data_IF_231593758516
#
_entry.id   IF_231593758516
#
_cell.length_a   1.000
_cell.length_b   1.000
_cell.length_c   1.000
_cell.angle_alpha   90.00
_cell.angle_beta   90.00
_cell.angle_gamma   90.00
#
_symmetry.space_group_name_H-M   'P 1'
#
loop_
_entity.id
_entity.type
_entity.pdbx_description
1 polymer ?
#
# COMPACT_ATOMS: atom_id res chain seq x y z
N UNK A 1 16.84 -72.47 -15.80
CA UNK A 1 17.96 -73.25 -14.90
C UNK A 1 18.79 -72.37 -15.20
N UNK A 2 20.33 -72.46 -14.46
CA UNK A 2 21.28 -71.68 -14.54
C UNK A 2 21.80 -71.43 -16.03
N UNK A 3 23.04 -70.55 -16.65
CA UNK A 3 23.40 -69.57 -16.05
C UNK A 3 24.52 -68.86 -17.24
N UNK A 4 25.23 -67.64 -16.90
CA UNK A 4 26.65 -67.28 -17.43
C UNK A 4 26.75 -67.54 -19.05
N UNK A 5 27.68 -66.12 -19.65
CA UNK A 5 28.11 -64.72 -19.25
C UNK A 5 29.24 -64.47 -20.72
N UNK A 6 29.50 -63.66 -20.27
CA UNK A 6 30.88 -62.82 -20.95
C UNK A 6 31.22 -62.56 -22.79
N UNK A 7 32.22 -61.62 -23.01
CA UNK A 7 32.50 -61.54 -24.22
C UNK A 7 33.80 -60.91 -25.14
N UNK A 8 33.66 -59.69 -24.99
CA UNK A 8 34.78 -58.71 -25.08
C UNK A 8 35.26 -58.30 -26.48
N UNK A 9 36.15 -56.92 -26.36
CA UNK A 9 37.50 -56.42 -27.38
C UNK A 9 37.15 -55.95 -28.39
N UNK A 10 38.04 -54.87 -28.86
CA UNK A 10 38.22 -53.84 -30.05
C UNK A 10 38.14 -54.18 -30.78
N UNK A 11 38.06 -52.95 -31.88
CA UNK A 11 38.58 -52.67 -33.34
C UNK A 11 38.43 -50.85 -33.57
N UNK A 12 39.75 -51.11 -34.52
CA UNK A 12 40.09 -48.85 -34.65
C UNK A 12 39.42 -49.17 -36.83
N UNK A 13 39.75 -48.56 -37.02
CA UNK A 13 40.46 -46.57 -37.00
C UNK A 13 39.99 -45.76 -38.50
N UNK A 14 40.68 -44.91 -38.13
CA UNK A 14 40.19 -43.36 -39.39
C UNK A 14 39.95 -41.80 -39.25
N UNK A 15 41.36 -41.19 -39.74
CA UNK A 15 40.93 -40.08 -39.66
C UNK A 15 41.63 -38.68 -40.21
N UNK A 16 41.12 -37.71 -40.53
CA UNK A 16 41.85 -36.40 -41.33
C UNK A 16 41.17 -34.71 -40.64
N UNK A 17 41.41 -34.04 -40.80
CA UNK A 17 42.56 -33.23 -41.44
C UNK A 17 42.52 -32.28 -43.12
N UNK A 18 42.45 -31.46 -43.24
CA UNK A 18 43.00 -30.18 -42.81
C UNK A 18 42.46 -29.23 -43.55
N UNK A 19 42.26 -27.49 -43.58
CA UNK A 19 43.35 -26.87 -42.85
C UNK A 19 42.79 -25.26 -43.17
N UNK A 20 43.56 -23.94 -42.79
CA UNK A 20 43.66 -22.52 -42.92
C UNK A 20 43.50 -21.76 -43.62
N UNK A 21 42.62 -21.09 -44.02
CA UNK A 21 42.97 -19.54 -45.52
C UNK A 21 42.00 -18.29 -44.83
N UNK A 22 42.30 -17.75 -45.15
CA UNK A 22 40.93 -16.11 -44.37
C UNK A 22 41.63 -14.97 -45.48
N UNK A 23 40.42 -14.44 -45.43
CA UNK A 23 39.86 -12.99 -46.25
C UNK A 23 38.73 -12.51 -45.81
N UNK A 24 38.65 -10.80 -46.02
CA UNK A 24 37.37 -10.00 -45.55
C UNK A 24 36.11 -10.27 -46.82
N UNK A 25 35.29 -10.33 -47.03
CA UNK A 25 33.73 -9.73 -47.60
C UNK A 25 32.78 -9.35 -46.93
N UNK A 26 32.38 -8.70 -46.67
CA UNK A 26 31.18 -7.99 -46.01
C UNK A 26 29.72 -8.73 -46.69
N UNK A 27 28.81 -9.27 -45.87
CA UNK A 27 27.79 -9.61 -46.11
C UNK A 27 26.60 -9.07 -45.52
N UNK A 28 25.97 -7.79 -45.55
CA UNK A 28 25.15 -7.56 -44.38
C UNK A 28 24.04 -7.98 -43.66
N UNK A 29 24.36 -8.64 -42.95
CA UNK A 29 23.56 -9.30 -41.97
C UNK A 29 22.14 -8.27 -41.77
N UNK A 30 20.70 -8.59 -41.79
CA UNK A 30 20.36 -7.86 -40.77
C UNK A 30 19.95 -8.62 -39.43
N UNK A 31 20.46 -7.38 -38.90
CA UNK A 31 20.75 -7.59 -36.89
C UNK A 31 19.24 -8.09 -36.16
N UNK A 32 19.65 -8.72 -35.74
CA UNK A 32 18.58 -9.39 -34.62
C UNK A 32 18.01 -8.94 -33.81
N UNK A 33 16.00 -9.07 -34.18
CA UNK A 33 15.32 -7.88 -33.30
C UNK A 33 14.54 -8.30 -32.63
N UNK A 34 14.93 -8.72 -31.29
CA UNK A 34 14.31 -9.33 -29.93
C UNK A 34 13.10 -8.09 -29.53
N UNK A 35 11.41 -8.44 -29.42
CA UNK A 35 10.62 -8.05 -28.89
C UNK A 35 10.98 -8.55 -27.32
N UNK A 36 10.76 -7.56 -25.78
CA UNK A 36 10.28 -7.54 -24.89
C UNK A 36 9.24 -7.37 -23.85
N UNK A 37 8.68 -7.51 -23.07
CA UNK A 37 7.33 -6.78 -22.53
C UNK A 37 7.15 -7.58 -21.06
N UNK A 38 6.91 -6.43 -20.19
CA UNK A 38 6.56 -6.16 -18.82
C UNK A 38 5.61 -5.13 -18.86
N UNK A 39 4.47 -5.64 -17.42
CA UNK A 39 3.63 -4.77 -16.76
C UNK A 39 3.69 -4.91 -15.74
N UNK A 40 3.44 -3.58 -14.97
CA UNK A 40 3.19 -3.01 -13.28
C UNK A 40 1.91 -2.19 -13.29
N UNK A 41 1.55 -2.23 -11.89
CA UNK A 41 0.70 -1.44 -11.35
C UNK A 41 0.67 -0.03 -11.95
N UNK A 42 0.24 0.71 -12.56
CA UNK A 42 0.22 2.17 -12.66
C UNK A 42 -1.13 3.03 -11.70
N UNK A 43 -1.27 4.01 -12.20
CA UNK A 43 -2.34 4.58 -11.32
C UNK A 43 -3.77 4.37 -11.33
N UNK A 44 -4.34 3.91 -12.40
CA UNK A 44 -5.66 3.32 -12.70
C UNK A 44 -5.76 2.41 -13.12
N UNK A 45 -5.03 1.33 -13.55
CA UNK A 45 -4.52 0.08 -13.98
C UNK A 45 -2.95 -0.50 -14.30
N UNK A 46 -3.39 -1.05 -15.23
CA UNK A 46 -1.79 -1.74 -15.85
C UNK A 46 -1.11 -1.28 -16.28
N UNK A 47 0.15 -0.96 -16.02
CA UNK A 47 0.93 0.08 -17.36
C UNK A 47 1.82 -1.39 -17.81
N UNK A 48 1.58 -1.33 -19.51
CA UNK A 48 2.20 -2.29 -20.03
C UNK A 48 3.52 -1.59 -20.82
N UNK A 49 4.71 -2.29 -21.06
CA UNK A 49 5.83 -1.64 -21.54
C UNK A 49 6.58 -2.89 -22.92
N UNK A 50 6.41 -2.27 -23.81
CA UNK A 50 6.91 -3.43 -24.63
C UNK A 50 8.66 -2.45 -25.83
N UNK A 51 9.59 -3.57 -25.30
CA UNK A 51 10.76 -2.95 -25.45
C UNK A 51 11.50 -3.29 -27.03
N UNK A 52 11.62 -2.71 -28.35
CA UNK A 52 12.52 -3.35 -29.08
C UNK A 52 13.72 -3.44 -29.16
N UNK A 53 14.24 -4.54 -29.11
CA UNK A 53 16.23 -4.46 -28.46
C UNK A 53 16.69 -5.11 -30.28
N UNK A 54 17.76 -4.13 -30.61
CA UNK A 54 18.45 -4.60 -31.72
C UNK A 54 19.95 -4.14 -31.21
N UNK A 55 20.85 -5.31 -31.76
CA UNK A 55 22.50 -5.59 -31.57
C UNK A 55 22.45 -4.80 -29.78
N UNK A 56 22.08 -5.43 -28.92
CA UNK A 56 21.78 -5.50 -27.35
C UNK A 56 21.37 -4.29 -27.24
N UNK A 57 21.05 -3.54 -27.79
CA UNK A 57 20.12 -1.52 -27.54
C UNK A 57 18.49 -1.55 -27.51
N UNK A 58 17.56 -1.06 -26.54
CA UNK A 58 16.69 -0.84 -26.91
C UNK A 58 16.83 0.43 -28.21
N UNK A 59 15.87 0.15 -28.99
CA UNK A 59 15.66 0.92 -29.98
C UNK A 59 14.06 1.84 -30.30
N UNK A 60 13.03 1.27 -29.42
CA UNK A 60 12.09 1.59 -29.41
C UNK A 60 11.57 1.20 -28.00
N UNK A 61 10.90 1.96 -27.36
CA UNK A 61 9.66 1.83 -25.62
C UNK A 61 8.22 2.16 -26.80
N UNK A 62 7.69 1.32 -26.31
CA UNK A 62 6.51 1.02 -26.23
C UNK A 62 5.68 1.47 -24.97
N UNK A 63 5.00 2.00 -24.42
CA UNK A 63 4.06 2.07 -23.46
C UNK A 63 2.49 2.01 -23.35
N UNK A 64 1.20 0.69 -22.98
CA UNK A 64 0.11 1.12 -22.77
C UNK A 64 -0.31 0.72 -21.67
N UNK A 65 -0.78 2.22 -21.13
CA UNK A 65 -1.69 2.59 -19.70
C UNK A 65 -3.21 3.50 -20.36
N UNK A 66 -3.86 2.17 -20.25
CA UNK A 66 -5.06 2.78 -21.22
C UNK A 66 -6.02 3.50 -20.01
N UNK A 67 -5.90 2.73 -18.50
CA UNK A 67 -6.83 3.48 -17.84
C UNK A 67 -5.96 4.84 -16.75
N UNK A 68 -4.81 5.01 -17.02
CA UNK A 68 -4.21 6.62 -16.39
C UNK A 68 -4.72 7.03 -16.94
N UNK A 69 -4.56 8.42 -15.90
CA UNK A 69 -5.13 10.04 -16.01
C UNK A 69 -4.61 10.54 -17.42
N UNK A 70 -5.46 10.81 -18.16
CA UNK A 70 -5.31 11.87 -19.70
C UNK A 70 -4.38 12.52 -19.27
N UNK A 71 -4.68 13.54 -18.01
CA UNK A 71 -3.97 15.07 -18.13
C UNK A 71 -2.33 14.65 -17.35
N UNK A 72 -2.52 13.31 -17.06
CA UNK A 72 -1.42 13.26 -15.99
C UNK A 72 -0.08 11.84 -15.83
N UNK A 73 -0.64 10.96 -16.09
CA UNK A 73 -0.44 9.53 -16.36
C UNK A 73 0.51 9.15 -18.02
N UNK A 74 -0.90 9.93 -19.22
CA UNK A 74 -0.98 9.43 -20.13
C UNK A 74 0.11 10.40 -20.84
N UNK A 75 0.19 11.75 -20.49
CA UNK A 75 0.54 13.26 -20.88
C UNK A 75 2.26 12.91 -20.40
N UNK A 76 1.77 11.86 -19.03
CA UNK A 76 4.03 12.05 -19.38
C UNK A 76 4.28 10.51 -20.47
N UNK A 77 3.73 9.90 -20.46
CA UNK A 77 4.20 8.47 -21.49
C UNK A 77 5.14 8.48 -22.46
N UNK A 78 5.17 9.65 -23.39
CA UNK A 78 5.75 10.17 -24.77
C UNK A 78 7.10 10.41 -23.98
N UNK A 79 7.17 10.86 -22.79
CA UNK A 79 8.60 11.81 -22.06
C UNK A 79 9.28 10.48 -21.36
N UNK A 80 8.58 9.45 -21.05
CA UNK A 80 9.29 7.94 -20.57
C UNK A 80 9.54 6.96 -21.32
N UNK A 81 8.82 6.85 -22.74
CA UNK A 81 9.22 6.66 -23.94
C UNK A 81 10.90 7.40 -24.39
N UNK A 82 10.92 8.00 -24.77
CA UNK A 82 12.19 8.68 -24.95
C UNK A 82 12.95 8.43 -23.72
N UNK A 83 13.04 8.62 -23.04
CA UNK A 83 13.75 8.23 -21.60
C UNK A 83 14.37 6.82 -21.74
N UNK A 84 13.62 5.96 -21.87
CA UNK A 84 13.70 4.37 -21.61
C UNK A 84 14.66 4.20 -22.61
N UNK A 85 14.80 4.59 -24.19
CA UNK A 85 15.22 4.59 -25.08
C UNK A 85 16.84 5.28 -25.38
N UNK A 86 16.60 6.50 -24.63
CA UNK A 86 18.07 7.17 -24.11
C UNK A 86 18.53 6.72 -22.85
N UNK A 87 18.68 6.20 -22.25
CA UNK A 87 18.85 5.24 -20.96
C UNK A 87 19.50 3.74 -20.79
N UNK A 88 18.64 3.20 -22.28
CA UNK A 88 19.12 1.67 -22.57
C UNK A 88 18.67 0.90 -21.79
N UNK A 89 17.77 1.16 -20.55
CA UNK A 89 17.19 0.18 -19.33
C UNK A 89 16.33 1.58 -18.75
N UNK A 90 15.42 0.59 -17.13
CA UNK A 90 14.68 1.45 -16.35
C UNK A 90 15.12 2.66 -15.72
N UNK A 91 16.90 3.06 -15.65
CA UNK A 91 16.57 3.98 -15.19
C UNK A 91 16.79 5.61 -15.79
N UNK A 92 15.79 6.25 -15.72
CA UNK A 92 14.95 7.29 -16.04
C UNK A 92 14.26 8.08 -15.06
N UNK A 93 14.05 9.65 -15.57
CA UNK A 93 13.57 10.25 -14.52
C UNK A 93 12.04 10.12 -14.39
N UNK A 94 11.71 10.66 -13.31
CA UNK A 94 9.79 10.45 -12.62
C UNK A 94 9.80 11.93 -13.92
N UNK A 95 8.54 11.53 -14.34
CA UNK A 95 7.14 12.78 -14.49
C UNK A 95 6.78 13.14 -13.16
N UNK A 96 7.00 14.30 -13.33
CA UNK A 96 6.23 15.36 -12.17
C UNK A 96 4.72 15.42 -11.78
N UNK A 97 4.18 15.04 -10.89
CA UNK A 97 2.49 14.63 -11.16
C UNK A 97 2.09 13.38 -11.40
N UNK A 98 2.84 12.99 -12.15
CA UNK A 98 2.54 11.44 -12.99
C UNK A 98 3.66 10.21 -12.06
N UNK A 99 3.82 10.06 -10.67
CA UNK A 99 4.99 9.69 -10.29
C UNK A 99 4.83 7.66 -9.90
N UNK A 100 3.75 7.82 -9.75
CA UNK A 100 3.00 6.17 -9.93
C UNK A 100 2.67 5.82 -11.65
N UNK A 101 2.72 6.20 -12.24
CA UNK A 101 3.12 5.89 -13.99
C UNK A 101 4.50 5.80 -13.90
N UNK A 102 5.08 6.56 -14.18
CA UNK A 102 6.32 6.94 -13.88
C UNK A 102 7.25 5.08 -13.29
N UNK A 103 6.68 5.23 -12.13
CA UNK A 103 7.17 4.09 -11.03
C UNK A 103 6.93 2.90 -11.50
N UNK A 104 5.57 2.50 -12.33
CA UNK A 104 5.21 1.47 -12.75
C UNK A 104 5.81 0.99 -14.16
N UNK A 105 6.54 2.00 -15.25
CA UNK A 105 6.99 1.93 -16.17
C UNK A 105 7.83 1.69 -16.17
N UNK A 106 9.03 2.12 -14.69
CA UNK A 106 10.08 1.67 -14.70
C UNK A 106 10.26 -0.29 -14.29
N UNK A 107 9.50 -0.42 -13.12
CA UNK A 107 8.91 -2.00 -13.04
C UNK A 107 8.40 -2.54 -14.30
N UNK A 108 8.07 -2.24 -15.18
CA UNK A 108 7.45 -2.93 -16.46
C UNK A 108 8.98 -3.24 -17.26
N UNK A 109 9.66 -1.95 -17.41
CA UNK A 109 10.70 -2.29 -17.92
C UNK A 109 11.79 -3.08 -17.40
N UNK A 110 11.95 -3.42 -15.70
CA UNK A 110 12.95 -3.96 -15.08
C UNK A 110 12.08 -5.41 -15.66
N UNK A 111 11.40 -5.65 -15.42
CA UNK A 111 10.38 -7.07 -15.82
C UNK A 111 10.72 -7.46 -16.95
N UNK A 112 10.97 -6.56 -18.27
CA UNK A 112 10.85 -6.69 -19.81
C UNK A 112 12.57 -7.26 -19.73
N UNK A 113 13.15 -6.31 -19.55
CA UNK A 113 14.40 -6.74 -19.10
C UNK A 113 15.12 -8.18 -18.60
N UNK A 114 14.20 -8.80 -17.71
CA UNK A 114 14.53 -9.75 -16.74
C UNK A 114 15.25 -9.30 -15.65
N UNK A 115 15.16 -8.11 -14.82
CA UNK A 115 15.65 -7.58 -13.76
C UNK A 115 14.94 -7.69 -12.71
N UNK A 116 13.78 -7.92 -12.44
CA UNK A 116 12.93 -8.46 -11.64
C UNK A 116 13.04 -10.00 -10.71
N UNK A 117 12.63 -9.62 -9.61
CA UNK A 117 12.31 -10.95 -8.52
C UNK A 117 11.47 -11.71 -8.47
N UNK A 118 11.70 -13.12 -8.76
CA UNK A 118 10.65 -13.71 -9.48
C UNK A 118 8.92 -14.02 -8.08
N UNK A 119 8.24 -12.75 -8.29
CA UNK A 119 7.18 -12.73 -7.40
C UNK A 119 6.27 -11.90 -8.07
N UNK A 120 6.40 -11.83 -9.27
CA UNK A 120 5.01 -11.48 -10.20
C UNK A 120 4.69 -11.83 -11.47
N UNK A 121 4.53 -13.18 -11.88
CA UNK A 121 3.50 -13.50 -13.05
C UNK A 121 2.61 -14.59 -13.16
N UNK A 122 1.44 -14.23 -14.39
CA UNK A 122 0.68 -15.45 -14.82
C UNK A 122 1.76 -15.81 -16.35
N UNK A 123 2.39 -16.66 -16.37
CA UNK A 123 2.47 -17.00 -18.25
C UNK A 123 2.41 -18.03 -18.53
N UNK A 124 1.48 -18.24 -20.06
CA UNK A 124 1.09 -19.32 -20.66
C UNK A 124 1.48 -19.18 -21.99
N UNK A 125 1.85 -20.62 -22.97
CA UNK A 125 1.99 -21.18 -22.07
C UNK A 125 2.81 -22.30 -23.36
N UNK A 126 3.35 -23.80 -22.79
CA UNK A 126 3.89 -25.35 -23.80
C UNK A 126 5.53 -24.48 -24.55
N UNK A 127 6.79 -25.57 -24.25
CA UNK A 127 6.21 -26.84 -24.12
C UNK A 127 7.64 -27.42 -24.76
N UNK A 128 8.41 -28.51 -24.08
CA UNK A 128 7.94 -29.96 -23.79
C UNK A 128 9.29 -30.80 -23.91
N UNK A 129 9.95 -31.52 -22.85
CA UNK A 129 9.54 -32.71 -21.92
C UNK A 129 10.72 -33.51 -22.07
N UNK A 130 11.14 -34.52 -20.62
CA UNK A 130 10.25 -34.86 -19.51
C UNK A 130 11.05 -35.55 -18.81
N UNK A 131 11.61 -35.70 -17.38
CA UNK A 131 12.22 -36.92 -16.34
C UNK A 131 12.02 -36.36 -14.96
N UNK A 132 11.60 -36.54 -13.82
CA UNK A 132 11.69 -37.85 -13.35
C UNK A 132 12.71 -37.26 -12.46
N UNK A 133 13.14 -37.33 -10.87
CA UNK A 133 12.24 -37.56 -9.39
C UNK A 133 12.28 -37.36 -8.87
N UNK A 134 11.63 -36.87 -7.56
CA UNK A 134 10.43 -37.88 -6.98
C UNK A 134 9.41 -37.19 -6.00
N UNK A 135 8.16 -37.53 -6.09
CA UNK A 135 7.49 -36.84 -5.43
C UNK A 135 7.22 -36.94 -3.46
N UNK A 136 6.88 -36.02 -3.08
CA UNK A 136 5.90 -36.16 -1.67
C UNK A 136 4.72 -35.63 -2.23
N UNK A 137 3.96 -36.05 -2.90
CA UNK A 137 2.34 -35.40 -2.86
C UNK A 137 1.75 -35.19 -1.64
N UNK A 138 1.55 -33.58 -1.64
CA UNK A 138 0.10 -33.61 -0.55
C UNK A 138 -1.16 -33.08 -2.29
N UNK A 139 -2.22 -33.23 -1.72
CA UNK A 139 -3.46 -33.20 -2.51
C UNK A 139 -3.93 -31.68 -3.07
N UNK A 140 -4.40 -31.32 -3.85
CA UNK A 140 -5.19 -30.06 -4.68
C UNK A 140 -6.14 -30.17 -3.85
N UNK A 141 -6.27 -29.68 -2.71
CA UNK A 141 -7.30 -28.65 -1.79
C UNK A 141 -7.47 -27.71 -2.21
N UNK A 142 -8.74 -27.03 -2.64
CA UNK A 142 -8.83 -25.84 -2.99
C UNK A 142 -9.54 -24.94 -1.69
N UNK A 143 -8.34 -24.04 -1.58
CA UNK A 143 -7.95 -23.81 -0.19
C UNK A 143 -8.64 -22.12 -0.40
N UNK A 144 -9.58 -22.76 0.56
CA UNK A 144 -10.66 -21.65 0.93
C UNK A 144 -10.65 -21.10 2.56
N UNK A 145 -9.26 -20.95 2.21
CA UNK A 145 -8.09 -20.15 3.07
C UNK A 145 -7.32 -18.76 3.01
N UNK A 146 -7.65 -18.04 1.85
CA UNK A 146 -6.90 -16.95 2.22
C UNK A 146 -6.18 -15.95 3.11
N UNK A 147 -5.53 -15.24 3.22
CA UNK A 147 -4.76 -14.71 4.36
C UNK A 147 -5.54 -13.22 4.51
N UNK A 148 -5.18 -13.19 5.27
CA UNK A 148 -5.76 -11.99 6.07
C UNK A 148 -4.85 -10.72 6.03
N UNK A 149 -5.37 -9.50 5.18
CA UNK A 149 -4.83 -8.38 4.93
C UNK A 149 -5.28 -7.17 5.34
N UNK A 150 -4.72 -5.84 5.71
CA UNK A 150 -5.00 -4.75 6.58
C UNK A 150 -4.42 -3.50 5.58
N UNK A 151 -5.30 -2.38 5.43
CA UNK A 151 -4.73 -1.33 4.84
C UNK A 151 -5.80 -0.49 4.71
N UNK A 152 -5.45 0.84 4.48
CA UNK A 152 -6.02 2.59 4.98
C UNK A 152 -6.03 3.25 3.60
N UNK A 153 -6.87 4.04 3.63
CA UNK A 153 -7.03 5.16 2.49
C UNK A 153 -7.60 6.40 3.25
N UNK A 154 -7.34 7.55 2.73
CA UNK A 154 -7.77 9.02 2.84
C UNK A 154 -9.10 9.22 2.33
N UNK A 155 -9.95 10.27 2.46
CA UNK A 155 -11.09 10.70 0.99
C UNK A 155 -11.61 11.46 1.67
N UNK A 156 -11.64 12.32 0.68
CA UNK A 156 -12.89 13.72 0.82
C UNK A 156 -14.37 13.33 1.05
N UNK A 157 -14.78 12.40 2.04
CA UNK A 157 -15.60 11.90 1.91
C UNK A 157 -16.87 12.82 2.24
N UNK A 158 -16.74 14.16 3.35
CA UNK A 158 -18.08 14.77 3.63
C UNK A 158 -17.36 16.11 3.70
N UNK A 159 -18.21 16.76 2.43
CA UNK A 159 -17.78 18.37 2.44
C UNK A 159 -16.63 18.69 2.37
N UNK A 160 -15.78 20.08 2.78
CA UNK A 160 -14.50 20.40 1.88
C UNK A 160 -13.86 20.67 2.72
N UNK A 161 -14.33 20.74 4.21
CA UNK A 161 -13.61 21.08 6.23
C UNK A 161 -13.43 19.62 6.24
N UNK A 162 -13.33 18.76 5.91
CA UNK A 162 -12.90 17.50 6.69
C UNK A 162 -11.78 16.84 5.54
N UNK A 163 -11.52 15.45 5.95
CA UNK A 163 -10.87 14.11 5.31
C UNK A 163 -11.55 13.30 6.39
N UNK A 164 -12.25 12.12 5.91
CA UNK A 164 -12.25 10.85 6.20
C UNK A 164 -10.12 10.29 6.45
N UNK A 165 -10.59 9.32 7.10
CA UNK A 165 -9.48 8.13 7.44
C UNK A 165 -10.56 6.52 7.09
N UNK A 166 -10.23 5.84 6.02
CA UNK A 166 -11.00 4.69 6.16
C UNK A 166 -9.61 3.50 6.43
N UNK A 167 -9.91 2.12 7.43
CA UNK A 167 -8.79 1.32 7.62
C UNK A 167 -9.82 0.05 7.33
N UNK A 168 -9.55 -0.81 6.51
CA UNK A 168 -10.19 -2.25 6.31
C UNK A 168 -9.36 -3.20 5.90
N UNK A 169 -9.82 -4.92 6.75
CA UNK A 169 -9.33 -5.78 6.66
C UNK A 169 -9.96 -6.87 5.85
N UNK A 170 -9.01 -7.11 4.71
CA UNK A 170 -9.74 -8.52 4.11
C UNK A 170 -9.63 -9.60 3.84
N UNK A 171 -9.94 -10.66 3.67
CA UNK A 171 -9.84 -11.73 3.20
C UNK A 171 -10.42 -12.13 1.91
N UNK A 172 -9.15 -12.39 0.89
CA UNK A 172 -9.35 -12.33 -0.34
C UNK A 172 -10.06 -10.87 -0.71
N UNK A 173 -11.03 -11.07 -1.20
CA UNK A 173 -11.93 -9.70 -1.86
C UNK A 173 -12.96 -9.76 -0.83
N UNK A 174 -13.24 -10.29 0.13
CA UNK A 174 -14.25 -9.83 1.31
C UNK A 174 -13.80 -8.59 2.40
N UNK A 175 -14.54 -8.29 2.24
CA UNK A 175 -14.01 -6.87 3.86
C UNK A 175 -14.89 -7.82 4.99
N UNK A 176 -13.51 -8.48 5.98
CA UNK A 176 -14.08 -8.34 7.23
C UNK A 176 -14.41 -7.79 8.75
N UNK A 177 -13.95 -6.76 8.20
CA UNK A 177 -13.60 -5.33 9.29
C UNK A 177 -13.60 -3.97 8.40
N UNK A 178 -13.96 -2.97 9.27
CA UNK A 178 -14.03 -1.99 8.88
C UNK A 178 -13.65 -0.65 9.78
N UNK A 179 -12.84 0.31 9.87
CA UNK A 179 -13.48 1.40 10.30
C UNK A 179 -13.32 2.70 10.05
N UNK A 180 -13.89 3.33 9.91
CA UNK A 180 -14.19 5.41 9.68
C UNK A 180 -14.03 6.45 10.38
N UNK A 181 -13.21 7.13 10.47
CA UNK A 181 -13.04 8.65 11.35
C UNK A 181 -12.83 9.81 10.55
N UNK A 182 -13.78 10.58 10.60
CA UNK A 182 -13.19 11.73 9.88
C UNK A 182 -12.75 13.20 10.64
N UNK A 183 -11.85 13.82 10.07
CA UNK A 183 -11.08 15.00 10.86
C UNK A 183 -11.36 16.25 10.46
N UNK A 184 -11.60 17.33 11.17
CA UNK A 184 -11.68 18.50 10.97
C UNK A 184 -11.16 19.67 12.12
N UNK A 185 -10.74 20.74 11.86
CA UNK A 185 -10.33 21.80 12.32
C UNK A 185 -11.65 22.30 13.19
N UNK A 186 -11.95 22.00 14.50
CA UNK A 186 -12.79 22.62 15.25
C UNK A 186 -12.05 23.32 16.60
N UNK A 187 -13.24 24.41 17.17
CA UNK A 187 -12.85 25.64 17.82
C UNK A 187 -11.87 25.32 18.99
N UNK A 188 -11.11 25.40 19.40
CA UNK A 188 -9.64 24.68 20.49
C UNK A 188 -10.27 24.64 21.50
N UNK A 189 -11.27 25.71 22.28
CA UNK A 189 -12.06 25.66 24.17
C UNK A 189 -13.45 25.02 23.73
N UNK A 190 -13.64 24.57 22.38
CA UNK A 190 -14.57 23.37 22.55
C UNK A 190 -14.04 21.72 21.98
N UNK A 191 -13.19 21.30 21.65
CA UNK A 191 -12.93 20.15 20.94
C UNK A 191 -11.52 19.72 21.45
N UNK A 192 -11.46 18.17 21.69
CA UNK A 192 -10.14 17.74 21.89
C UNK A 192 -9.28 17.44 20.88
N UNK A 193 -8.45 17.76 20.64
CA UNK A 193 -7.33 17.88 19.25
C UNK A 193 -7.28 16.52 19.38
N UNK A 194 -6.68 16.13 17.91
CA UNK A 194 -5.83 15.18 18.12
C UNK A 194 -4.13 15.50 18.72
N UNK A 195 -3.63 13.92 19.08
CA UNK A 195 -2.25 14.59 19.99
C UNK A 195 -0.98 15.42 19.59
N UNK A 196 -0.78 15.70 20.17
CA UNK A 196 0.54 16.76 19.55
C UNK A 196 -0.66 18.07 19.31
N UNK A 197 -1.80 18.08 19.21
CA UNK A 197 -2.21 19.43 18.80
C UNK A 197 -2.91 21.11 19.70
N UNK A 198 -1.71 20.45 20.76
CA UNK A 198 -1.26 22.04 21.77
C UNK A 198 0.02 22.23 22.26
N UNK A 199 1.00 21.12 20.87
CA UNK A 199 2.03 20.86 21.53
C UNK A 199 2.66 21.58 19.53
N UNK A 200 4.10 20.53 19.21
CA UNK A 200 4.79 20.78 17.67
C UNK A 200 4.18 21.13 16.90
N UNK A 201 3.22 19.95 16.44
CA UNK A 201 1.80 19.98 15.17
C UNK A 201 1.26 21.32 15.41
N UNK A 202 0.85 21.95 16.43
CA UNK A 202 0.16 23.13 16.06
C UNK A 202 0.98 24.50 15.49
N UNK A 203 2.03 24.46 15.18
CA UNK A 203 2.80 25.17 14.20
C UNK A 203 2.64 25.28 12.70
N UNK A 204 1.81 23.95 12.79
CA UNK A 204 1.58 23.89 10.80
C UNK A 204 -0.31 24.36 10.65
N UNK A 205 -0.44 24.80 11.99
CA UNK A 205 -1.94 25.63 11.30
C UNK A 205 -2.11 26.79 11.87
N UNK A 206 -3.20 27.72 11.22
CA UNK A 206 -3.67 29.48 12.04
C UNK A 206 -5.11 29.18 12.59
N UNK A 207 -5.31 30.00 13.73
CA UNK A 207 -6.24 30.27 14.20
C UNK A 207 -6.29 29.52 15.76
N UNK A 208 -7.58 29.96 16.53
CA UNK A 208 -7.85 29.32 17.88
C UNK A 208 -8.25 27.90 17.10
N UNK A 209 -7.48 27.28 16.71
CA UNK A 209 -8.59 25.93 16.32
C UNK A 209 -7.80 24.26 16.67
N UNK A 210 -7.97 23.62 16.88
CA UNK A 210 -7.52 22.12 16.74
C UNK A 210 -7.87 21.24 16.07
N UNK A 211 -6.97 20.56 14.96
CA UNK A 211 -7.47 19.38 14.31
C UNK A 211 -8.25 18.36 15.48
N UNK A 212 -9.30 17.93 14.68
CA UNK A 212 -9.89 16.71 15.58
C UNK A 212 -10.42 15.74 15.12
N UNK A 213 -10.51 14.58 15.84
CA UNK A 213 -11.35 13.39 15.12
C UNK A 213 -12.75 13.65 15.21
N UNK A 214 -13.60 13.31 14.77
CA UNK A 214 -15.38 13.48 14.64
C UNK A 214 -15.63 12.28 15.55
N UNK A 215 -14.64 11.08 15.73
CA UNK A 215 -15.25 9.92 16.74
C UNK A 215 -14.65 10.52 18.16
N UNK A 216 -13.65 11.34 18.33
CA UNK A 216 -12.88 11.26 19.89
C UNK A 216 -14.21 12.62 20.42
N UNK A 217 -14.55 13.28 19.44
CA UNK A 217 -15.47 14.91 19.44
C UNK A 217 -16.91 13.98 19.45
N UNK A 218 -17.43 12.89 19.05
CA UNK A 218 -18.40 12.10 18.72
C UNK A 218 -19.69 13.27 19.59
N UNK A 219 -19.99 13.58 20.73
CA UNK A 219 -21.26 14.24 21.24
C UNK A 219 -20.99 15.59 21.13
N UNK A 220 -19.77 16.12 20.74
CA UNK A 220 -19.77 17.67 20.21
C UNK A 220 -20.48 18.01 18.86
N UNK A 221 -19.61 16.67 17.58
CA UNK A 221 -19.88 16.51 16.80
C UNK A 221 -21.74 16.55 16.43
N UNK A 222 -22.18 15.58 16.72
CA UNK A 222 -23.42 15.07 16.92
C UNK A 222 -24.47 16.21 17.48
N UNK A 223 -23.75 17.12 18.62
CA UNK A 223 -24.55 18.04 18.90
C UNK A 223 -24.67 19.04 17.83
N UNK A 224 -23.84 19.37 17.52
CA UNK A 224 -23.95 20.21 15.85
C UNK A 224 -24.46 19.59 14.94
N UNK A 225 -24.49 18.24 14.91
CA UNK A 225 -25.57 17.81 13.76
C UNK A 225 -26.78 17.89 13.78
N UNK A 226 -27.50 17.50 15.26
CA UNK A 226 -28.23 18.08 15.90
C UNK A 226 -28.86 18.89 15.55
N UNK A 227 -28.52 20.16 16.17
CA UNK A 227 -28.61 21.91 16.12
C UNK A 227 -28.86 22.17 14.51
N UNK A 228 -27.81 21.77 13.13
CA UNK A 228 -27.61 22.60 12.46
C UNK A 228 -27.95 21.61 11.13
N UNK A 229 -28.24 20.39 11.03
CA UNK A 229 -29.25 19.13 10.58
C UNK A 229 -30.27 18.40 10.83
N UNK A 230 -30.78 19.27 12.02
CA UNK A 230 -31.50 18.19 13.01
C UNK A 230 -31.33 16.59 12.55
N UNK A 231 -30.22 16.21 13.24
CA UNK A 231 -29.58 14.98 12.83
C UNK A 231 -30.73 13.89 13.95
N UNK A 232 -30.58 13.08 13.90
CA UNK A 232 -31.57 12.13 14.99
C UNK A 232 -30.17 10.59 15.56
N UNK A 233 -29.46 10.67 14.48
CA UNK A 233 -28.24 9.35 14.90
C UNK A 233 -26.98 10.59 15.30
N UNK A 234 -26.23 9.45 15.74
CA UNK A 234 -24.20 10.27 16.30
C UNK A 234 -24.10 10.32 14.75
N UNK A 235 -22.61 10.95 15.04
CA UNK A 235 -21.62 10.60 14.41
C UNK A 235 -20.90 9.19 14.08
N UNK A 236 -20.59 8.70 15.42
CA UNK A 236 -20.04 7.70 15.67
C UNK A 236 -21.32 6.58 15.33
N UNK A 237 -22.20 6.58 15.84
CA UNK A 237 -23.29 5.50 14.89
C UNK A 237 -23.55 5.43 13.29
N UNK A 238 -23.35 6.65 12.79
CA UNK A 238 -23.37 6.53 11.17
C UNK A 238 -22.10 6.14 10.84
N UNK A 239 -20.98 6.18 11.42
CA UNK A 239 -19.90 5.30 11.00
C UNK A 239 -19.65 3.78 11.17
N UNK A 240 -20.53 3.12 12.61
CA UNK A 240 -20.46 2.48 12.70
C UNK A 240 -21.61 1.36 12.11
N UNK A 241 -22.53 1.80 11.63
CA UNK A 241 -23.58 1.45 10.71
C UNK A 241 -22.67 0.68 9.23
N UNK A 242 -22.36 1.93 9.03
CA UNK A 242 -21.07 2.12 7.50
C UNK A 242 -19.89 0.83 7.63
N UNK A 243 -19.54 0.91 8.33
CA UNK A 243 -18.56 -0.82 8.45
C UNK A 243 -19.51 -1.95 9.10
N UNK A 244 -20.45 -1.77 9.43
CA UNK A 244 -21.15 -3.14 9.95
C UNK A 244 -21.70 -3.73 8.90
N UNK A 245 -22.12 -2.60 7.78
CA UNK A 245 -22.95 -3.14 6.48
C UNK A 245 -21.81 -3.49 5.15
N UNK A 246 -20.54 -2.89 5.79
CA UNK A 246 -19.25 -2.97 4.82
C UNK A 246 -18.40 -4.61 5.21
N UNK A 247 -18.95 -5.05 6.28
CA UNK A 247 -18.30 -6.57 7.05
C UNK A 247 -19.03 -7.47 6.27
N UNK A 248 -18.21 -8.50 6.05
CA UNK A 248 -18.88 -9.38 5.10
C UNK A 248 -19.33 -9.31 3.84
N UNK A 249 -19.14 -8.22 3.34
CA UNK A 249 -19.20 -7.76 1.53
C UNK A 249 -17.85 -7.78 1.17
N UNK A 250 -18.25 -8.31 -0.18
CA UNK A 250 -17.04 -8.27 -1.38
C UNK A 250 -16.59 -6.42 -1.59
N UNK A 251 -15.29 -6.61 -2.55
CA UNK A 251 -15.09 -4.87 -2.72
C UNK A 251 -15.99 -4.73 -3.92
N UNK A 252 -16.71 -5.64 -4.96
CA UNK A 252 -17.15 -5.24 -6.15
C UNK A 252 -18.73 -4.92 -5.53
N UNK A 253 -19.18 -5.59 -4.95
CA UNK A 253 -20.65 -5.00 -4.29
C UNK A 253 -20.44 -3.53 -3.60
N UNK A 254 -19.94 -3.25 -2.98
CA UNK A 254 -19.43 -2.28 -2.15
C UNK A 254 -18.82 -1.33 -2.78
N UNK A 255 -17.88 -1.20 -4.52
CA UNK A 255 -17.46 -0.23 -5.23
C UNK A 255 -19.33 0.22 -5.96
N UNK A 256 -19.72 -0.89 -6.21
CA UNK A 256 -21.52 -0.76 -6.87
C UNK A 256 -22.24 -0.14 -5.93
N UNK A 257 -22.27 -0.33 -4.95
CA UNK A 257 -23.24 -0.14 -3.34
C UNK A 257 -22.40 1.51 -3.33
N UNK A 258 -21.11 1.75 -3.58
CA UNK A 258 -20.46 3.75 -3.56
C UNK A 258 -20.79 4.00 -4.39
N UNK A 259 -21.00 3.56 -5.60
CA UNK A 259 -21.54 4.68 -6.79
C UNK A 259 -23.16 4.46 -7.10
N UNK A 260 -24.14 4.65 -6.33
CA UNK A 260 -25.08 4.98 -5.93
C UNK A 260 -26.19 6.34 -5.03
N UNK A 261 -26.89 6.60 -6.17
CA UNK A 261 -27.37 8.14 -5.53
C UNK A 261 -27.99 7.41 -3.74
N UNK A 262 -28.29 6.61 -3.41
CA UNK A 262 -29.30 6.23 -2.74
C UNK A 262 -28.46 5.10 -1.56
N UNK A 263 -27.23 5.13 -1.46
CA UNK A 263 -26.41 3.86 -0.78
C UNK A 263 -27.03 4.13 0.81
N UNK A 264 -27.20 4.97 0.80
CA UNK A 264 -28.20 5.46 2.36
C UNK A 264 -28.87 4.92 2.75
N UNK A 265 -29.87 4.30 1.89
CA UNK A 265 -31.60 3.62 1.88
C UNK A 265 -30.92 1.94 2.13
N UNK A 266 -29.86 1.73 2.05
CA UNK A 266 -29.26 0.60 1.76
C UNK A 266 -28.59 -0.20 3.22
N UNK A 267 -27.86 0.96 3.57
CA UNK A 267 -26.95 0.79 5.09
C UNK A 267 -27.94 1.26 5.93
N UNK A 268 -28.47 -0.03 6.87
CA UNK A 268 -29.93 0.31 7.89
C UNK A 268 -28.59 0.54 9.36
N UNK A 269 -29.53 2.07 9.62
CA UNK A 269 -29.07 3.06 10.58
C UNK A 269 -27.82 3.81 10.28
N UNK A 270 -27.63 3.74 9.00
CA UNK A 270 -26.82 5.26 8.18
C UNK A 270 -27.83 6.18 8.49
N UNK A 271 -27.28 7.38 8.79
CA UNK A 271 -27.88 8.76 8.79
C UNK A 271 -27.38 9.76 8.76
N UNK A 272 -26.45 9.06 7.99
CA UNK A 272 -25.15 10.06 7.23
C UNK A 272 -25.76 10.30 5.43
N UNK A 273 -25.34 11.34 5.07
CA UNK A 273 -25.86 11.38 3.73
C UNK A 273 -24.98 11.18 2.84
N UNK A 274 -23.73 11.57 3.05
CA UNK A 274 -22.56 10.83 2.25
C UNK A 274 -22.20 9.26 2.53
N UNK A 275 -23.00 8.64 3.15
CA UNK A 275 -22.60 7.07 3.22
C UNK A 275 -21.89 6.51 1.99
N UNK A 276 -22.66 7.24 0.58
CA UNK A 276 -21.65 6.30 -0.52
C UNK A 276 -20.25 6.33 -0.72
N UNK A 277 -19.78 7.17 -0.10
CA UNK A 277 -18.31 8.13 -0.05
C UNK A 277 -17.72 7.49 1.05
N UNK A 278 -18.65 7.09 2.31
CA UNK A 278 -17.79 6.28 3.21
C UNK A 278 -17.54 4.71 2.92
N UNK A 279 -18.87 4.08 2.01
CA UNK A 279 -18.05 2.91 1.21
C UNK A 279 -17.16 3.24 -0.09
N UNK A 280 -17.35 3.81 -0.50
CA UNK A 280 -15.90 4.77 -1.28
C UNK A 280 -14.37 4.33 -0.95
N UNK A 281 -14.78 5.25 0.10
CA UNK A 281 -13.25 5.15 1.78
C UNK A 281 -12.68 3.58 1.59
N UNK A 282 -13.99 2.95 2.30
CA UNK A 282 -13.58 1.57 2.69
C UNK A 282 -12.95 0.83 1.53
N UNK A 283 -13.87 1.13 0.15
CA UNK A 283 -13.53 0.38 -0.72
C UNK A 283 -12.08 0.19 -1.35
N UNK A 284 -11.30 1.85 -1.45
CA UNK A 284 -9.98 1.98 -1.58
C UNK A 284 -9.22 1.28 -0.40
N UNK A 285 -9.33 1.74 1.02
CA UNK A 285 -8.62 0.98 1.94
C UNK A 285 -8.30 -0.22 1.68
N UNK A 286 -9.43 -1.29 1.15
CA UNK A 286 -9.74 -2.88 1.02
C UNK A 286 -8.92 -3.04 0.07
N UNK A 287 -8.96 -2.38 -1.20
CA UNK A 287 -7.88 -2.35 -2.22
C UNK A 287 -6.55 -1.88 -1.80
N UNK A 288 -6.03 -1.22 -1.13
CA UNK A 288 -4.53 -0.81 -0.73
C UNK A 288 -4.14 -2.10 0.30
N UNK A 289 -5.19 -2.08 0.86
CA UNK A 289 -5.04 -3.69 1.79
C UNK A 289 -4.51 -4.86 1.05
N UNK A 290 -4.33 -5.06 -0.52
CA UNK A 290 -4.26 -5.77 -0.99
C UNK A 290 -2.55 -5.60 -1.53
N UNK A 291 -1.93 -4.84 -1.35
CA UNK A 291 -0.75 -4.70 -1.69
C UNK A 291 0.21 -4.63 -0.65
N UNK A 292 -0.79 -4.92 0.61
CA UNK A 292 0.34 -4.84 1.75
C UNK A 292 0.17 -6.52 2.34
N UNK A 293 1.52 -6.67 2.72
CA UNK A 293 1.70 -7.86 4.18
C UNK A 293 0.19 -8.55 4.29
N UNK A 294 0.50 -10.13 3.86
CA UNK A 294 -0.76 -10.93 4.27
C UNK A 294 -0.08 -11.48 5.74
N UNK A 295 -1.04 -12.30 6.44
CA UNK A 295 -0.97 -13.19 7.39
C UNK A 295 -1.70 -14.53 7.04
N UNK A 296 -1.37 -15.73 7.34
CA UNK A 296 -2.39 -16.82 7.38
C UNK A 296 -2.99 -16.98 8.63
N UNK A 297 -4.83 -17.09 8.80
CA UNK A 297 -5.41 -16.83 10.27
C UNK A 297 -6.64 -18.09 9.42
N UNK A 298 -6.23 -19.31 10.72
CA UNK A 298 -6.96 -20.63 10.64
C UNK A 298 -8.09 -20.31 11.39
N UNK A 299 -8.17 -19.36 12.07
CA UNK A 299 -9.34 -19.12 13.47
C UNK A 299 -10.69 -18.76 12.55
N UNK A 300 -12.06 -18.67 13.79
CA UNK A 300 -13.06 -17.77 13.04
C UNK A 300 -13.13 -16.51 13.05
N UNK A 301 -13.29 -15.80 11.50
CA UNK A 301 -12.88 -14.46 11.63
C UNK A 301 -14.20 -13.57 12.26
N UNK A 302 -15.12 -14.60 12.70
CA UNK A 302 -16.40 -13.96 13.36
C UNK A 302 -16.33 -12.86 14.58
N UNK A 303 -14.74 -13.20 15.49
CA UNK A 303 -14.58 -13.16 16.89
C UNK A 303 -13.64 -11.82 16.86
N UNK A 304 -13.47 -11.82 15.56
CA UNK A 304 -12.13 -10.46 14.94
C UNK A 304 -12.50 -9.10 15.31
N UNK A 305 -11.95 -8.33 15.73
CA UNK A 305 -12.12 -7.12 16.14
C UNK A 305 -11.23 -6.04 15.85
N UNK A 306 -11.36 -4.61 15.03
CA UNK A 306 -10.95 -3.80 14.53
C UNK A 306 -11.34 -2.53 15.24
N UNK A 307 -9.67 -2.86 16.01
CA UNK A 307 -9.19 -1.48 16.84
C UNK A 307 -8.81 -0.40 16.85
N UNK A 308 -9.08 0.86 16.86
CA UNK A 308 -8.18 2.03 16.36
C UNK A 308 -7.75 3.08 17.48
N UNK A 309 -6.49 3.51 17.78
CA UNK A 309 -5.92 4.42 18.15
C UNK A 309 -5.69 5.76 17.71
N UNK A 310 -5.14 6.65 18.66
CA UNK A 310 -4.34 7.94 17.92
C UNK A 310 -3.47 8.18 19.04
N UNK A 311 -2.14 8.51 18.76
CA UNK A 311 -1.04 8.40 19.71
C UNK A 311 -0.59 9.31 19.25
N UNK A 312 0.91 9.65 20.06
CA UNK A 312 2.04 10.62 19.78
C UNK A 312 3.42 9.57 20.14
N UNK A 313 3.52 8.86 19.23
CA UNK A 313 4.86 8.13 19.25
C UNK A 313 5.90 8.18 18.49
N UNK A 314 6.44 9.59 17.54
CA UNK A 314 7.19 9.82 17.53
C UNK A 314 7.31 11.47 17.60
N UNK A 315 7.73 12.30 18.58
CA UNK A 315 8.51 13.92 18.82
C UNK A 315 6.60 14.10 19.33
N UNK A 316 6.95 15.96 19.04
CA UNK A 316 5.39 16.36 19.07
C UNK A 316 4.80 17.08 17.79
N UNK A 317 5.66 16.54 16.33
CA UNK A 317 5.40 17.39 15.35
C UNK A 317 4.24 16.21 14.43
N UNK A 318 4.01 15.40 14.85
CA UNK A 318 3.12 14.33 14.12
C UNK A 318 1.82 13.29 15.20
N UNK A 319 1.13 13.57 14.71
CA UNK A 319 0.08 12.64 15.43
C UNK A 319 0.20 10.97 14.50
N UNK A 320 0.13 9.93 15.62
CA UNK A 320 0.33 8.70 14.83
C UNK A 320 -0.97 8.10 15.01
N UNK A 321 -1.18 7.09 14.11
CA UNK A 321 -2.24 6.64 13.95
C UNK A 321 -1.97 4.71 13.92
N UNK A 322 -2.93 3.97 14.97
CA UNK A 322 -2.36 2.39 14.69
C UNK A 322 -3.75 1.73 14.94
N UNK A 323 -4.28 0.79 13.60
CA UNK A 323 -5.04 0.29 13.51
C UNK A 323 -5.06 -1.15 13.68
N UNK A 324 -5.77 -1.96 14.62
CA UNK A 324 -4.89 -3.55 15.34
C UNK A 324 -6.37 -4.41 15.43
N UNK A 325 -5.92 -5.15 14.87
CA UNK A 325 -7.06 -6.35 14.46
C UNK A 325 -6.42 -7.41 15.68
N UNK A 326 -7.28 -7.67 16.22
CA UNK A 326 -7.08 -8.49 17.48
C UNK A 326 -8.35 -10.03 17.17
N UNK A 327 -7.81 -11.17 17.87
CA UNK A 327 -8.25 -12.24 18.44
C UNK A 327 -8.05 -12.23 19.96
N UNK A 328 -9.43 -12.19 20.53
CA UNK A 328 -9.16 -12.36 22.28
C UNK A 328 -8.10 -11.20 22.75
N UNK A 329 -6.68 -11.54 23.35
CA UNK A 329 -5.37 -11.04 24.02
C UNK A 329 -4.49 -10.84 22.49
N UNK A 330 -4.67 -11.59 21.43
CA UNK A 330 -3.66 -11.59 20.62
C UNK A 330 -3.74 -10.50 19.41
N UNK A 331 -2.88 -9.87 19.12
CA UNK A 331 -2.57 -8.98 17.75
C UNK A 331 -2.29 -9.77 16.65
N UNK A 332 -3.55 -10.36 15.89
CA UNK A 332 -3.37 -10.25 14.45
C UNK A 332 -2.82 -10.42 13.64
N UNK A 333 -3.10 -8.89 12.95
CA UNK A 333 -2.28 -7.83 12.11
C UNK A 333 -2.54 -6.43 12.85
N UNK A 334 -1.40 -5.10 12.44
CA UNK A 334 -1.51 -3.65 12.56
C UNK A 334 -1.12 -3.49 11.63
N UNK A 335 -1.67 -1.97 11.56
CA UNK A 335 -1.18 -0.96 10.49
C UNK A 335 -0.69 0.63 11.38
N UNK A 336 0.31 0.74 11.00
CA UNK A 336 0.91 1.98 11.91
C UNK A 336 0.96 3.32 10.67
N UNK A 337 0.48 4.50 10.68
CA UNK A 337 0.99 5.48 10.31
C UNK A 337 0.95 7.11 10.97
N UNK A 338 1.81 7.92 10.24
CA UNK A 338 1.69 8.88 11.22
C UNK A 338 1.02 10.36 9.90
N UNK A 339 0.91 11.06 10.62
CA UNK A 339 0.02 12.58 10.48
C UNK A 339 0.94 13.76 10.43
N UNK A 340 1.80 14.32 9.43
CA UNK A 340 2.10 15.81 10.21
C UNK A 340 2.03 16.84 9.10
N UNK A 341 2.55 18.37 9.41
CA UNK A 341 2.04 19.11 8.43
C UNK A 341 4.42 19.05 7.29
N UNK A 342 4.11 19.14 6.49
CA UNK A 342 5.19 18.72 5.58
C UNK A 342 4.79 20.40 4.12
N UNK A 343 6.13 20.64 3.89
CA UNK A 343 5.92 21.85 2.34
C UNK A 343 4.96 21.46 1.40
N UNK A 344 4.08 21.85 1.29
CA UNK A 344 2.77 21.62 0.16
C UNK A 344 3.30 21.44 -1.16
N UNK A 345 4.91 22.26 -1.58
CA UNK A 345 5.24 21.86 -2.99
C UNK A 345 6.64 20.49 -2.90
N UNK A 346 6.14 19.53 -2.09
CA UNK A 346 6.77 18.47 -1.27
C UNK A 346 6.41 17.20 -1.04
N UNK A 347 5.21 17.45 -0.49
CA UNK A 347 4.11 16.45 -0.32
C UNK A 347 3.23 16.91 -0.30
N UNK A 348 2.26 15.67 -1.03
CA UNK A 348 1.01 15.34 -1.22
C UNK A 348 0.07 15.37 0.17
N UNK A 349 -0.77 16.38 0.42
CA UNK A 349 -1.42 16.80 1.61
C UNK A 349 -3.11 15.58 1.52
N UNK A 350 -3.13 15.24 2.45
CA UNK A 350 -4.40 14.79 2.62
C UNK A 350 -5.72 15.65 1.92
N UNK A 351 -6.94 14.77 1.76
CA UNK A 351 -7.95 15.09 0.81
C UNK A 351 -8.57 16.22 1.11
N UNK A 352 -8.86 17.31 0.78
CA UNK A 352 -9.38 18.89 0.60
C UNK A 352 -8.13 19.65 1.37
N UNK A 353 -7.16 19.20 1.62
CA UNK A 353 -5.85 20.41 1.82
C UNK A 353 -5.70 21.41 0.48
N UNK A 354 -5.79 21.62 -0.53
CA UNK A 354 -6.68 22.52 -1.50
C UNK A 354 -8.13 23.24 -1.57
N UNK A 355 -8.89 23.11 -0.61
CA UNK A 355 -10.11 23.30 -0.32
C UNK A 355 -10.17 24.04 1.42
N UNK A 356 -11.78 24.10 2.22
CA UNK A 356 -11.82 24.75 2.94
C UNK A 356 -11.16 24.05 4.56
N UNK A 357 -10.39 22.53 4.59
CA UNK A 357 -9.45 22.17 5.26
C UNK A 357 -8.22 23.10 5.33
N UNK A 358 -7.97 23.03 4.30
CA UNK A 358 -6.26 24.19 3.96
C UNK A 358 -6.16 25.80 4.18
N UNK A 359 -7.57 26.04 4.35
CA UNK A 359 -7.83 27.70 5.01
C UNK A 359 -7.57 28.01 6.11
N UNK A 360 -7.02 26.68 7.02
CA UNK A 360 -6.85 26.44 8.16
C UNK A 360 -5.19 26.52 8.56
N UNK A 361 -4.38 25.63 7.00
CA UNK A 361 -2.92 25.52 7.07
C UNK A 361 -2.05 26.58 7.41
N UNK A 362 -0.96 26.71 8.04
CA UNK A 362 0.22 27.61 7.95
C UNK A 362 0.67 27.87 6.72
N UNK A 363 1.25 28.65 6.02
CA UNK A 363 1.22 29.01 4.74
C UNK A 363 2.70 27.97 4.46
N UNK A 364 2.38 28.10 3.05
CA UNK A 364 3.19 26.82 2.45
C UNK A 364 3.32 25.02 3.20
N UNK A 365 2.21 24.94 4.53
CA UNK A 365 2.30 23.79 4.48
C UNK A 365 0.97 22.74 3.99
N UNK A 366 0.76 21.67 4.27
CA UNK A 366 -0.19 20.76 4.04
C UNK A 366 -0.15 19.97 5.29
N UNK A 367 -0.87 19.34 5.72
CA UNK A 367 -1.23 17.97 6.78
C UNK A 367 -1.05 16.72 5.93
N UNK A 368 -0.11 16.16 5.76
CA UNK A 368 0.32 14.55 5.05
C UNK A 368 0.68 13.43 5.48
N UNK A 369 0.05 12.47 5.28
CA UNK A 369 0.63 11.45 5.64
C UNK A 369 2.03 11.01 5.69
N UNK A 370 2.77 10.10 6.84
CA UNK A 370 3.67 9.74 6.52
C UNK A 370 4.24 8.31 5.20
N UNK A 371 3.27 7.45 5.47
CA UNK A 371 3.13 6.64 4.75
C UNK A 371 2.88 6.81 3.01
N UNK A 372 1.66 7.53 2.65
CA UNK A 372 1.63 8.29 1.54
C UNK A 372 2.54 9.00 1.28
N UNK A 373 3.40 9.65 2.00
CA UNK A 373 4.51 10.76 1.31
C UNK A 373 5.98 9.89 1.53
N UNK A 374 6.10 8.68 1.99
CA UNK A 374 7.36 7.90 1.75
C UNK A 374 8.69 8.08 1.28
N UNK A 375 8.56 8.13 0.24
CA UNK A 375 9.37 8.51 -0.97
C UNK A 375 9.87 10.05 -0.20
N UNK A 376 9.50 10.92 0.18
CA UNK A 376 9.60 12.14 0.43
C UNK A 376 10.37 12.10 1.67
N UNK A 377 9.68 11.77 2.84
CA UNK A 377 10.15 11.53 3.99
C UNK A 377 11.41 10.68 4.57
N UNK A 378 11.49 9.30 3.82
CA UNK A 378 12.60 9.03 3.73
C UNK A 378 14.01 9.28 3.15
N UNK A 379 13.23 10.28 2.35
CA UNK A 379 14.56 11.11 1.74
C UNK A 379 15.39 12.12 3.05
N UNK A 380 14.02 13.02 3.54
CA UNK A 380 14.67 13.66 4.46
C UNK A 380 15.17 12.87 5.54
N UNK A 381 14.64 11.61 6.11
CA UNK A 381 15.44 11.10 7.40
C UNK A 381 16.59 10.41 7.03
N UNK A 382 16.85 10.01 5.39
CA UNK A 382 18.27 9.46 4.76
C UNK A 382 19.18 10.71 4.90
N UNK A 383 19.21 12.29 4.38
CA UNK A 383 19.67 13.36 4.86
C UNK A 383 20.23 13.58 6.02
N UNK A 384 19.23 14.00 7.33
CA UNK A 384 18.88 14.47 8.25
C UNK A 384 19.80 13.52 9.80
N UNK A 385 18.89 12.09 9.27
CA UNK A 385 18.70 11.17 10.80
C UNK A 385 19.99 9.93 9.68
N UNK A 386 20.59 10.07 8.84
CA UNK A 386 21.27 8.88 8.00
C UNK A 386 20.65 7.60 7.78
N UNK A 387 18.97 8.03 8.23
CA UNK A 387 17.93 6.42 8.02
C UNK A 387 19.07 5.53 6.42
N UNK A 388 19.20 4.08 6.74
CA UNK A 388 19.15 3.72 6.20
C UNK A 388 18.02 2.85 5.32
N UNK A 389 16.83 2.65 5.79
CA UNK A 389 15.53 2.34 6.07
C UNK A 389 14.48 3.06 5.55
N UNK A 390 13.69 3.08 4.66
CA UNK A 390 12.25 4.10 4.59
C UNK A 390 11.41 3.84 6.05
N UNK A 391 10.49 5.09 5.93
CA UNK A 391 9.68 5.09 7.01
C UNK A 391 8.91 3.99 6.95
N UNK A 392 8.09 3.53 5.57
CA UNK A 392 7.24 2.52 5.59
C UNK A 392 7.71 1.21 6.23
N UNK A 393 8.93 1.14 5.30
CA UNK A 393 9.70 0.32 6.10
C UNK A 393 9.90 -0.25 7.35
N UNK A 394 10.29 1.02 8.33
CA UNK A 394 10.22 1.03 9.55
C UNK A 394 8.89 0.47 10.12
N UNK A 395 8.29 1.11 9.88
CA UNK A 395 6.11 0.89 10.37
C UNK A 395 6.07 -0.47 10.00
N UNK A 396 6.40 -1.09 8.84
CA UNK A 396 6.43 -2.48 8.65
C UNK A 396 7.03 -3.74 9.56
N UNK A 397 8.19 -3.40 9.95
CA UNK A 397 9.38 -4.15 10.47
C UNK A 397 8.33 -4.17 12.28
N UNK A 398 8.05 -3.09 12.57
CA UNK A 398 7.49 -2.66 13.90
C UNK A 398 6.17 -3.59 13.73
N UNK A 399 5.33 -3.59 13.03
CA UNK A 399 3.92 -4.18 12.99
C UNK A 399 3.99 -5.87 12.70
N UNK A 400 5.33 -6.05 12.04
CA UNK A 400 5.54 -7.51 12.06
C UNK A 400 6.35 -8.29 13.36
N UNK A 401 6.62 -7.64 14.23
CA UNK A 401 6.99 -7.77 15.52
C UNK A 401 6.06 -8.09 16.59
N UNK A 402 4.84 -7.09 16.25
CA UNK A 402 3.95 -6.86 16.84
C UNK A 402 2.46 -7.87 16.51
N UNK A 403 2.70 -8.86 15.25
CA UNK A 403 1.77 -9.23 15.00
C UNK A 403 1.96 -10.85 15.02
N UNK A 404 0.73 -11.13 15.50
CA UNK A 404 0.97 -12.91 15.97
C UNK A 404 1.32 -12.98 17.47
N UNK A 405 1.29 -12.19 18.08
CA UNK A 405 1.58 -11.96 19.78
C UNK A 405 0.98 -11.54 20.70
N UNK A 406 0.72 -11.67 22.02
CA UNK A 406 -0.37 -11.49 22.62
C UNK A 406 0.26 -9.88 23.45
N UNK A 407 -0.77 -9.62 24.15
CA UNK A 407 -0.76 -7.71 24.31
C UNK A 407 0.93 -7.68 25.53
N UNK A 408 0.41 -8.87 26.41
CA UNK A 408 1.48 -9.10 27.35
C UNK A 408 3.26 -9.21 26.64
N UNK A 409 2.94 -10.05 25.29
CA UNK A 409 3.89 -9.93 24.52
C UNK A 409 4.64 -8.92 24.18
N UNK A 410 4.13 -7.98 23.83
CA UNK A 410 4.30 -6.54 23.15
C UNK A 410 4.80 -5.54 23.86
N UNK A 411 3.87 -5.45 25.15
CA UNK A 411 4.32 -4.55 26.54
C UNK A 411 6.19 -4.88 26.75
N UNK A 412 6.11 -6.27 27.34
CA UNK A 412 7.25 -6.85 27.34
C UNK A 412 8.43 -6.19 26.24
N UNK A 413 8.25 -6.07 24.64
CA UNK A 413 9.01 -5.94 23.66
C UNK A 413 8.87 -3.84 23.93
N UNK A 414 8.02 -3.10 24.25
CA UNK A 414 7.97 -1.77 24.20
C UNK A 414 8.76 -0.98 25.13
N UNK A 415 9.75 -1.70 25.99
CA UNK A 415 10.65 -1.37 27.02
C UNK A 415 11.89 -0.37 26.21
N UNK A 416 12.43 0.73 26.80
CA UNK A 416 13.16 1.27 25.92
C UNK A 416 14.40 0.59 25.39
N UNK A 417 14.89 -0.37 26.26
CA UNK A 417 16.26 -1.10 26.37
C UNK A 417 16.12 -2.50 25.20
N UNK A 418 14.53 -2.43 24.60
CA UNK A 418 14.55 -3.50 23.79
C UNK A 418 14.14 -3.49 22.49
N UNK A 419 13.34 -2.23 22.58
CA UNK A 419 13.08 -1.57 21.13
C UNK A 419 14.14 -1.89 20.35
N UNK A 420 15.48 -1.65 20.07
CA UNK A 420 16.72 -1.91 18.93
C UNK A 420 16.59 -3.63 18.75
N UNK A 421 16.03 -4.33 19.72
CA UNK A 421 15.98 -5.67 19.19
C UNK A 421 14.53 -5.81 17.99
N UNK A 422 13.90 -5.05 17.67
CA UNK A 422 12.88 -4.60 16.75
C UNK A 422 13.55 -4.87 15.34
N UNK A 423 13.99 -6.25 14.12
CA UNK A 423 14.68 -6.61 13.64
C UNK A 423 14.38 -6.23 11.91
N UNK A 424 15.28 -4.86 11.54
CA UNK A 424 14.55 -4.41 10.51
C UNK A 424 14.07 -2.27 11.17
N UNK A 425 13.49 -2.65 11.81
CA UNK A 425 13.15 -1.06 12.35
C UNK A 425 14.51 -0.25 12.62
N UNK A 426 14.31 0.51 12.01
CA UNK A 426 15.86 1.64 12.17
C UNK A 426 15.12 2.79 12.68
N UNK A 427 13.82 3.08 13.35
CA UNK A 427 13.01 4.38 13.84
C UNK A 427 13.30 4.15 15.43
N UNK A 428 13.85 5.27 15.86
CA UNK A 428 14.55 5.25 17.51
C UNK A 428 13.36 5.00 18.44
N UNK A 429 12.18 5.29 17.45
CA UNK A 429 10.61 5.78 19.09
C UNK A 429 10.00 4.42 18.53
N UNK A 430 10.80 3.32 18.12
CA UNK A 430 9.95 1.90 17.82
C UNK A 430 9.50 1.42 18.91
N UNK A 431 10.02 1.20 20.08
CA UNK A 431 9.08 1.40 21.78
C UNK A 431 7.74 1.99 21.70
N UNK A 432 7.58 3.04 21.33
CA UNK A 432 6.54 4.16 21.89
C UNK A 432 5.32 3.61 20.17
N UNK A 433 5.40 2.80 19.05
CA UNK A 433 4.64 2.16 18.19
C UNK A 433 4.36 0.91 18.65
N UNK A 434 5.35 0.55 19.29
CA UNK A 434 4.56 -1.26 19.82
C UNK A 434 3.62 -0.73 21.23
N UNK A 435 4.05 0.03 21.99
CA UNK A 435 3.14 0.76 22.96
C UNK A 435 2.24 1.44 22.43
N UNK A 436 1.86 1.93 20.98
CA UNK A 436 0.43 2.27 20.85
C UNK A 436 -0.38 1.13 20.23
N UNK A 437 0.87 0.12 19.16
CA UNK A 437 -0.26 -1.21 19.21
C UNK A 437 -0.89 -2.04 20.33
N UNK A 438 -0.16 -1.77 21.39
CA UNK A 438 -0.41 -2.36 22.51
C UNK A 438 -1.69 -1.87 23.45
N UNK A 439 -1.70 -0.40 23.37
CA UNK A 439 -2.75 0.53 23.81
C UNK A 439 -3.67 0.48 23.29
N UNK A 440 -3.76 0.47 21.57
CA UNK A 440 -4.81 -0.04 20.43
C UNK A 440 -5.00 -1.28 20.58
N UNK A 441 -5.03 -2.33 21.18
CA UNK A 441 -5.58 -3.93 21.59
C UNK A 441 -5.48 -4.04 22.96
N UNK A 442 -5.82 -2.87 23.35
CA UNK A 442 -6.52 -3.10 24.75
C UNK A 442 -7.91 -2.43 24.86
N UNK A 443 -7.97 -1.41 23.47
CA UNK A 443 -9.35 -0.19 23.54
C UNK A 443 -10.85 -0.89 23.57
#
# INVERSE_FOLDING_TARGET
MKRVLTGLILGAMGFSLAACGGGKTESKAAGDSASLSGSAKGFGGDVTVTLTKKDGKIIEAKIEGANETDNVGKAAIPKLQEQIVKANGADIDGVSGATVTSNAVKEAVKQALGEASPESSPAETKAEEKKESSASSESKAEEAGGELRIGEAYASAHGEKSFAQAVAVVKGDTVLAAYVDEYQFLPKESAKGVPNADGGLAEGYTGDVVLASKRENSDYYSGLMKEKAQATGTISGGYDAIQSFAAGKTIEELEKLSSEDNAVDAVSGATLKDTAKYLAAIVEAAKNAKGNPGVSFEGDPSGLKLKFMLGAAHGDKCFSTAAVLTDGDKVVLSYLDELQFMPKDSASGVPNSDKKLGENYAEGQVLASKRVNAEYYSGLMKEKAQATKRIDEGYDAIQKAADGKTVTEIDSMAGEEKADAVSGATLKDSANYLKLIEEAAES
#
